data_IF_336390620334
#
_entry.id   IF_336390620334
#
_cell.length_a   1.000
_cell.length_b   1.000
_cell.length_c   1.000
_cell.angle_alpha   90.00
_cell.angle_beta   90.00
_cell.angle_gamma   90.00
#
_symmetry.space_group_name_H-M   'P 1'
#
loop_
_entity.id
_entity.type
_entity.pdbx_description
1 polymer ?
#
# COMPACT_ATOMS: atom_id res chain seq x y z
N UNK A 1 -8.84 72.90 -23.84
CA UNK A 1 -7.87 72.07 -23.43
C UNK A 1 -8.60 70.96 -22.57
N UNK A 2 -7.76 69.86 -22.67
CA UNK A 2 -8.24 68.35 -21.32
C UNK A 2 -9.85 68.02 -21.78
N UNK A 3 -9.26 66.87 -22.08
CA UNK A 3 -10.57 65.52 -22.13
C UNK A 3 -10.44 64.96 -20.91
N UNK A 4 -11.31 64.27 -20.57
CA UNK A 4 -11.68 63.37 -19.27
C UNK A 4 -12.26 62.36 -20.10
N UNK A 5 -12.19 61.15 -19.84
CA UNK A 5 -11.59 60.31 -19.15
C UNK A 5 -11.88 58.85 -19.11
N UNK A 6 -12.11 58.20 -19.60
CA UNK A 6 -12.52 56.97 -20.08
C UNK A 6 -12.80 55.88 -18.58
N UNK A 7 -14.28 55.25 -18.21
CA UNK A 7 -14.85 54.31 -17.18
C UNK A 7 -13.48 53.14 -17.42
N UNK A 8 -13.23 52.15 -16.59
CA UNK A 8 -13.20 50.70 -16.65
C UNK A 8 -13.56 50.36 -14.94
N UNK A 9 -14.39 50.11 -14.60
CA UNK A 9 -15.02 48.85 -13.70
C UNK A 9 -13.68 47.62 -13.56
N UNK A 10 -13.04 48.07 -11.83
CA UNK A 10 -11.64 46.96 -11.28
C UNK A 10 -12.82 46.10 -10.61
N UNK A 11 -13.01 44.97 -11.29
CA UNK A 11 -13.21 43.62 -10.74
C UNK A 11 -12.97 42.48 -11.29
N UNK A 12 -11.70 41.98 -11.73
CA UNK A 12 -11.39 40.92 -12.07
C UNK A 12 -9.97 40.69 -11.92
N UNK A 13 -9.58 39.92 -10.93
CA UNK A 13 -8.34 39.58 -10.38
C UNK A 13 -8.36 39.13 -9.22
N UNK A 14 -8.69 37.59 -9.32
CA UNK A 14 -8.75 37.32 -8.13
C UNK A 14 -8.98 35.04 -8.42
N UNK A 15 -9.01 34.77 -8.84
CA UNK A 15 -8.67 33.69 -9.73
C UNK A 15 -7.62 33.09 -10.12
N UNK A 16 -5.95 33.62 -9.37
CA UNK A 16 -4.70 33.30 -9.67
C UNK A 16 -4.64 32.26 -8.27
N UNK A 17 -5.08 32.21 -7.33
CA UNK A 17 -4.47 31.59 -6.34
C UNK A 17 -4.82 30.12 -6.43
N UNK A 18 -5.59 29.54 -6.89
CA UNK A 18 -6.23 28.17 -6.79
C UNK A 18 -5.49 26.85 -7.30
N UNK A 19 -4.32 27.17 -8.49
CA UNK A 19 -3.92 26.77 -8.81
C UNK A 19 -2.84 26.16 -8.47
N UNK A 20 -2.12 26.87 -7.39
CA UNK A 20 -0.90 26.02 -6.66
C UNK A 20 -0.86 25.11 -5.78
N UNK A 21 -1.93 25.55 -4.56
CA UNK A 21 -2.32 24.58 -3.75
C UNK A 21 -3.26 23.69 -4.03
N UNK A 22 -3.49 23.60 -5.88
CA UNK A 22 -4.08 22.17 -6.24
C UNK A 22 -3.21 21.07 -6.29
N UNK A 23 -1.94 21.21 -7.03
CA UNK A 23 -0.99 20.38 -7.16
C UNK A 23 -0.22 19.86 -6.23
N UNK A 24 -0.46 20.60 -5.06
CA UNK A 24 0.51 19.98 -3.96
C UNK A 24 -0.11 18.67 -2.88
N UNK A 25 -1.49 18.97 -3.22
CA UNK A 25 -2.67 18.16 -2.72
C UNK A 25 -2.52 16.60 -3.33
N UNK A 26 -2.27 16.39 -4.73
CA UNK A 26 -1.77 15.21 -5.58
C UNK A 26 -0.17 14.23 -4.68
N UNK A 27 0.19 15.58 -4.89
CA UNK A 27 1.62 15.10 -4.24
C UNK A 27 1.85 14.53 -2.92
N UNK A 28 0.96 15.17 -2.36
CA UNK A 28 0.90 14.69 -0.74
C UNK A 28 -0.36 13.31 -0.48
N UNK A 29 -0.87 12.76 -1.13
CA UNK A 29 -2.04 11.92 -1.16
C UNK A 29 -0.79 10.81 -1.58
N UNK A 30 -0.02 10.79 -3.18
CA UNK A 30 1.29 10.01 -3.17
C UNK A 30 1.74 9.62 -1.93
N UNK A 31 2.45 10.74 -1.26
CA UNK A 31 2.93 10.42 -0.39
C UNK A 31 2.89 9.60 0.96
N UNK A 32 1.06 10.05 1.00
CA UNK A 32 0.11 8.96 1.86
C UNK A 32 0.63 7.86 1.53
N UNK A 33 -0.02 7.48 0.14
CA UNK A 33 0.19 6.06 -0.11
C UNK A 33 1.79 5.55 0.19
N UNK A 34 2.58 5.92 -0.59
CA UNK A 34 3.82 5.49 -0.05
C UNK A 34 4.47 5.07 1.08
N UNK A 35 4.06 6.32 2.19
CA UNK A 35 4.28 6.30 3.71
C UNK A 35 3.90 4.61 4.43
N UNK A 36 2.52 4.12 3.59
CA UNK A 36 2.14 3.06 4.53
C UNK A 36 2.49 1.64 3.68
N UNK A 37 3.34 1.77 2.23
CA UNK A 37 3.88 1.03 1.75
C UNK A 37 5.39 0.66 2.80
N UNK A 38 6.06 1.83 2.54
CA UNK A 38 7.30 1.89 3.49
C UNK A 38 7.39 1.07 4.96
N UNK A 39 5.49 1.52 5.15
CA UNK A 39 5.25 1.02 6.84
C UNK A 39 5.34 -0.43 6.63
N UNK A 40 4.60 -1.11 6.08
CA UNK A 40 4.68 -2.91 5.60
C UNK A 40 5.71 -3.47 4.93
N UNK A 41 6.84 -2.65 4.33
CA UNK A 41 7.26 -3.61 3.35
C UNK A 41 8.75 -4.22 4.08
N UNK A 42 9.29 -4.06 5.26
CA UNK A 42 10.06 -4.51 6.22
C UNK A 42 9.12 -5.91 6.69
N UNK A 43 8.02 -6.17 6.65
CA UNK A 43 6.79 -7.31 6.83
C UNK A 43 7.24 -8.44 5.83
N UNK A 44 7.69 -8.07 4.69
CA UNK A 44 8.15 -9.15 3.67
C UNK A 44 9.19 -9.94 4.31
N UNK A 45 10.27 -9.45 4.67
CA UNK A 45 11.75 -10.43 5.07
C UNK A 45 11.68 -11.03 6.56
N UNK A 46 9.89 -10.00 7.53
CA UNK A 46 9.29 -11.58 8.53
C UNK A 46 8.95 -12.37 7.82
N UNK A 47 7.98 -12.25 6.87
CA UNK A 47 7.40 -13.26 6.45
C UNK A 47 8.20 -14.42 5.85
N UNK A 48 9.61 -13.94 4.82
CA UNK A 48 10.30 -14.97 4.48
C UNK A 48 11.36 -15.80 5.36
N UNK A 49 11.49 -15.16 7.06
CA UNK A 49 11.73 -15.76 7.96
C UNK A 49 11.09 -16.63 8.48
N UNK A 50 9.62 -16.71 8.30
CA UNK A 50 8.50 -17.52 8.82
C UNK A 50 8.30 -18.79 8.10
N UNK A 51 8.49 -18.32 7.10
CA UNK A 51 8.07 -19.69 5.70
C UNK A 51 9.41 -20.23 5.61
N UNK A 52 11.11 -19.87 5.97
CA UNK A 52 11.78 -20.82 6.02
C UNK A 52 11.78 -21.34 6.97
N UNK A 53 11.58 -21.18 8.44
CA UNK A 53 11.10 -21.86 9.50
C UNK A 53 10.37 -23.04 9.58
N UNK A 54 8.98 -22.64 8.90
CA UNK A 54 7.77 -23.65 8.76
C UNK A 54 8.12 -24.99 7.82
N UNK A 55 9.10 -24.33 6.69
CA UNK A 55 9.83 -25.18 5.48
C UNK A 55 10.65 -26.14 6.66
N UNK A 56 11.51 -26.08 6.93
CA UNK A 56 12.28 -27.11 8.01
C UNK A 56 11.19 -27.48 9.16
N UNK A 57 10.19 -27.43 9.68
CA UNK A 57 9.46 -28.37 10.63
C UNK A 57 8.24 -28.90 9.43
N UNK A 58 7.95 -28.70 8.08
CA UNK A 58 7.51 -29.57 7.63
C UNK A 58 8.31 -31.07 7.44
N UNK A 59 9.70 -30.64 7.24
CA UNK A 59 10.38 -31.83 7.25
C UNK A 59 10.61 -32.96 8.77
N UNK A 60 9.96 -32.50 9.58
CA UNK A 60 9.94 -33.65 10.46
C UNK A 60 9.07 -34.74 10.52
N UNK A 61 9.29 -35.99 9.62
CA UNK A 61 8.66 -37.13 10.10
C UNK A 61 7.33 -37.72 11.40
N UNK A 62 7.77 -37.06 12.16
CA UNK A 62 6.29 -36.89 13.48
C UNK A 62 5.44 -36.37 13.49
N UNK A 63 5.73 -35.64 12.70
CA UNK A 63 4.27 -34.31 12.43
C UNK A 63 3.11 -35.27 11.49
N UNK A 64 2.03 -35.46 12.38
CA UNK A 64 0.71 -36.20 12.09
C UNK A 64 -0.13 -35.50 10.75
N UNK A 65 -0.13 -36.17 9.42
CA UNK A 65 -0.86 -35.50 8.09
C UNK A 65 -1.71 -34.10 8.50
N UNK A 66 -2.73 -34.55 9.26
CA UNK A 66 -3.68 -33.14 9.76
C UNK A 66 -2.56 -31.69 9.99
N UNK A 67 -1.45 -32.49 10.77
CA UNK A 67 -0.13 -30.85 11.11
C UNK A 67 0.48 -30.76 9.92
N UNK A 68 1.00 -31.27 8.89
CA UNK A 68 1.80 -31.30 7.52
C UNK A 68 0.68 -30.25 7.51
N UNK A 69 -0.32 -30.67 6.93
CA UNK A 69 -1.56 -29.96 5.85
C UNK A 69 -1.98 -28.61 6.47
N UNK A 70 -1.88 -28.15 7.91
CA UNK A 70 -1.84 -27.03 8.44
C UNK A 70 -1.05 -26.41 8.20
N UNK A 71 0.24 -26.68 8.25
CA UNK A 71 1.68 -26.37 7.80
C UNK A 71 2.00 -25.36 6.49
N UNK A 72 1.35 -26.65 5.37
CA UNK A 72 0.98 -26.73 4.18
C UNK A 72 0.34 -25.53 3.56
N UNK A 73 -0.86 -25.38 4.34
CA UNK A 73 -1.78 -24.26 3.96
C UNK A 73 -1.15 -22.71 4.81
N UNK A 74 -0.84 -22.75 6.18
CA UNK A 74 0.16 -21.68 6.24
C UNK A 74 0.95 -20.92 5.33
N UNK A 75 1.82 -22.14 5.07
CA UNK A 75 3.24 -21.76 3.96
C UNK A 75 2.47 -20.97 2.52
N UNK A 76 1.26 -21.55 2.10
CA UNK A 76 0.61 -21.22 0.94
C UNK A 76 -0.16 -19.66 1.32
N UNK A 77 -0.81 -19.47 2.18
CA UNK A 77 -0.98 -18.22 2.96
C UNK A 77 0.05 -17.16 3.36
N UNK A 78 1.32 -17.44 3.20
CA UNK A 78 2.24 -16.57 3.49
C UNK A 78 2.48 -15.67 1.93
N UNK A 79 3.06 -16.73 1.38
CA UNK A 79 2.97 -16.80 -0.03
C UNK A 79 2.01 -15.95 -0.75
N UNK A 80 1.07 -15.96 -0.61
CA UNK A 80 -0.61 -15.29 -1.40
C UNK A 80 -0.12 -14.53 -1.23
N UNK A 81 0.09 -13.59 0.28
CA UNK A 81 0.02 -12.37 0.89
C UNK A 81 1.25 -11.53 0.35
N UNK A 82 2.67 -12.51 0.65
CA UNK A 82 4.14 -11.95 -0.15
C UNK A 82 3.48 -11.16 -1.79
N UNK A 83 2.84 -12.18 -2.57
CA UNK A 83 2.52 -11.73 -4.09
C UNK A 83 1.50 -11.27 -4.21
N UNK A 84 0.49 -10.20 -3.30
CA UNK A 84 -0.19 -9.24 -3.06
C UNK A 84 0.26 -8.27 -3.00
N UNK A 85 1.64 -8.02 -2.03
CA UNK A 85 2.27 -7.38 -1.48
C UNK A 85 3.02 -6.76 -3.39
N UNK A 86 4.15 -7.82 -3.56
CA UNK A 86 4.37 -7.45 -5.47
C UNK A 86 3.71 -7.40 -6.48
N UNK A 87 2.62 -7.70 -6.17
CA UNK A 87 1.40 -7.47 -7.26
C UNK A 87 0.72 -5.97 -7.28
N UNK A 88 0.70 -5.62 -6.18
CA UNK A 88 -0.12 -4.06 -5.37
C UNK A 88 1.56 -2.99 -6.15
N UNK A 89 2.89 -3.09 -5.83
CA UNK A 89 4.04 -2.35 -6.06
C UNK A 89 4.04 -2.76 -7.53
N UNK A 90 3.40 -3.62 -8.42
CA UNK A 90 3.83 -3.73 -9.94
C UNK A 90 2.62 -2.65 -10.57
N UNK A 91 1.35 -2.82 -10.00
CA UNK A 91 0.06 -2.06 -10.13
C UNK A 91 0.46 -0.63 -9.78
N UNK A 92 1.02 -0.19 -9.21
CA UNK A 92 0.61 1.31 -8.53
C UNK A 92 1.84 2.20 -9.29
N UNK A 93 1.50 2.78 -9.45
CA UNK A 93 2.14 4.41 -10.51
C UNK A 93 1.54 5.69 -10.01
N UNK A 94 2.54 6.26 -10.03
CA UNK A 94 2.49 8.00 -9.68
C UNK A 94 1.45 8.50 -10.42
N UNK A 95 0.39 8.99 -10.43
CA UNK A 95 0.00 9.76 -11.57
C UNK A 95 0.64 10.27 -12.63
N UNK A 96 0.48 10.85 -13.38
CA UNK A 96 0.87 11.63 -14.80
C UNK A 96 0.69 13.00 -14.75
N UNK A 97 1.76 13.81 -14.93
CA UNK A 97 1.66 14.73 -15.20
C UNK A 97 0.40 15.73 -16.12
N UNK A 98 -0.42 15.95 -16.01
CA UNK A 98 -1.65 16.42 -16.75
C UNK A 98 -2.83 15.52 -16.39
N UNK A 99 -2.89 14.56 -15.96
CA UNK A 99 -3.74 13.67 -15.02
C UNK A 99 -5.02 15.09 -14.83
N UNK A 100 -6.26 14.64 -14.21
CA UNK A 100 -7.35 15.31 -13.99
C UNK A 100 -6.74 15.39 -12.75
N UNK A 101 -7.13 16.03 -11.77
CA UNK A 101 -7.01 16.15 -10.02
C UNK A 101 -7.97 15.24 -9.11
N UNK A 102 -8.74 15.43 -10.06
CA UNK A 102 -10.01 14.93 -9.41
C UNK A 102 -9.74 12.76 -9.31
N UNK A 103 -9.60 12.48 -10.59
CA UNK A 103 -9.07 11.22 -10.95
C UNK A 103 -7.62 10.93 -10.42
N UNK A 104 -6.89 11.75 -9.99
CA UNK A 104 -5.96 11.34 -9.56
C UNK A 104 -5.39 11.24 -8.01
N UNK A 105 -6.23 11.99 -7.44
CA UNK A 105 -6.81 12.09 -5.77
C UNK A 105 -7.74 10.65 -5.83
N UNK A 106 -8.48 10.37 -6.18
CA UNK A 106 -9.40 9.00 -6.27
C UNK A 106 -8.53 7.95 -6.69
N UNK A 107 -7.69 7.69 -7.90
CA UNK A 107 -7.05 6.75 -8.00
C UNK A 107 -5.81 6.28 -6.75
N UNK A 108 -5.50 7.60 -6.17
CA UNK A 108 -4.53 7.33 -5.14
C UNK A 108 -5.06 7.08 -3.64
N UNK A 109 -6.54 7.21 -3.50
CA UNK A 109 -7.13 6.88 -2.06
C UNK A 109 -7.78 5.84 -2.40
N UNK A 110 -7.98 4.91 -3.58
CA UNK A 110 -7.97 3.42 -3.77
C UNK A 110 -6.74 2.76 -4.00
N UNK A 111 -5.85 3.14 -4.09
CA UNK A 111 -4.70 2.60 -4.06
C UNK A 111 -4.05 2.71 -2.05
N UNK A 112 -4.85 4.02 -1.72
CA UNK A 112 -4.37 3.75 -0.23
C UNK A 112 -5.13 2.48 0.52
N UNK A 113 -5.89 2.68 0.14
CA UNK A 113 -7.68 1.49 0.98
C UNK A 113 -6.72 0.10 0.49
N UNK A 114 -5.89 0.11 -0.83
CA UNK A 114 -5.66 -1.92 -1.38
C UNK A 114 -4.07 -1.68 -0.65
N UNK A 115 -3.46 -1.18 0.23
CA UNK A 115 -2.07 -1.24 0.27
C UNK A 115 -2.37 -1.56 1.85
N UNK A 116 -3.55 -0.92 2.82
CA UNK A 116 -3.88 -1.49 4.36
C UNK A 116 -3.91 -3.13 3.98
N UNK A 117 -5.19 -2.78 2.90
CA UNK A 117 -5.60 -4.51 2.58
C UNK A 117 -4.30 -5.74 2.61
N UNK A 118 -3.54 -5.17 1.74
CA UNK A 118 -2.49 -5.77 1.66
C UNK A 118 -1.47 -6.28 2.73
N UNK A 119 -1.37 -4.95 3.74
CA UNK A 119 -0.52 -5.43 4.72
C UNK A 119 -1.97 -5.85 5.96
N UNK A 120 -2.77 -5.78 5.88
CA UNK A 120 -3.92 -6.65 6.77
C UNK A 120 -3.63 -8.61 6.55
N UNK A 121 -3.79 -8.01 5.66
CA UNK A 121 -3.28 -9.93 5.23
C UNK A 121 -1.87 -10.27 5.24
N UNK A 122 -0.90 -9.41 5.04
CA UNK A 122 0.50 -10.13 5.65
C UNK A 122 0.15 -10.47 7.33
N UNK A 123 -0.33 -9.36 7.87
CA UNK A 123 -0.04 -9.54 9.41
C UNK A 123 -1.14 -10.43 9.82
N UNK A 124 -1.95 -10.82 8.98
CA UNK A 124 -2.79 -12.36 9.38
C UNK A 124 -2.13 -13.65 9.09
N UNK A 125 -1.22 -13.58 8.30
CA UNK A 125 -0.64 -14.68 8.04
C UNK A 125 0.75 -15.22 8.68
N UNK A 126 1.12 -13.95 9.23
CA UNK A 126 2.64 -13.69 10.11
C UNK A 126 1.88 -14.24 11.06
N UNK A 127 1.07 -14.29 11.67
CA UNK A 127 0.70 -14.16 13.11
C UNK A 127 0.01 -16.00 13.50
N UNK A 128 -0.66 -16.02 12.18
CA UNK A 128 -0.91 -17.74 11.49
C UNK A 128 0.47 -18.66 11.71
N UNK A 129 0.98 -17.77 11.16
CA UNK A 129 2.40 -18.61 11.01
C UNK A 129 3.20 -19.05 12.62
N UNK A 130 3.61 -17.79 12.84
CA UNK A 130 4.04 -17.67 14.62
C UNK A 130 3.13 -18.63 15.52
N UNK A 131 2.07 -18.55 15.21
CA UNK A 131 1.11 -19.85 16.13
C UNK A 131 1.59 -21.03 15.79
N UNK A 132 2.27 -21.42 14.52
CA UNK A 132 2.43 -22.76 13.96
C UNK A 132 3.82 -23.25 14.59
N UNK A 133 4.76 -21.68 14.44
CA UNK A 133 6.25 -22.02 15.04
C UNK A 133 6.40 -22.34 16.11
N UNK A 134 5.51 -21.55 17.07
CA UNK A 134 5.38 -21.62 18.56
C UNK A 134 4.96 -23.20 18.79
N UNK A 135 4.43 -23.94 18.32
CA UNK A 135 3.34 -25.21 18.16
C UNK A 135 4.50 -26.32 18.33
N UNK A 136 5.64 -25.92 17.17
CA UNK A 136 6.47 -26.52 16.88
C UNK A 136 7.82 -26.95 16.90
N UNK A 137 8.41 -25.59 17.52
CA UNK A 137 9.55 -25.46 18.29
C UNK A 137 9.28 -25.47 19.72
N UNK A 138 8.43 -25.60 20.62
CA UNK A 138 8.22 -26.22 21.96
C UNK A 138 9.03 -27.18 22.45
#
# INVERSE_FOLDING_TARGET
MMKTGYRISVLFILLAAFSCAADHAVDDAYAQVLALHDEVMPQMSTMSGLEMTLQEIVKDSTISQSGLDSLQQCLKALGDAEEGMWEWMNQFKKPETGTDKNEALRYLETKKESIKMVGTAMASSMESAQKLVDQYKK
#
